data_IF_274743091864
#
_entry.id   IF_274743091864
#
_cell.length_a   1.000
_cell.length_b   1.000
_cell.length_c   1.000
_cell.angle_alpha   90.00
_cell.angle_beta   90.00
_cell.angle_gamma   90.00
#
_symmetry.space_group_name_H-M   'P 1'
#
loop_
_entity.id
_entity.type
_entity.pdbx_description
1 polymer ?
#
# COMPACT_ATOMS: atom_id res chain seq x y z
N UNK A 1 6.77 -2.03 -7.17
CA UNK A 1 6.72 -3.25 -6.36
C UNK A 1 6.12 -3.11 -5.08
N UNK A 2 4.78 -3.50 -4.86
CA UNK A 2 3.98 -3.35 -3.17
C UNK A 2 4.46 -5.31 -2.21
N UNK A 3 4.51 -5.75 -3.44
CA UNK A 3 4.84 -7.48 -2.43
C UNK A 3 5.15 -7.97 -3.01
N UNK A 4 6.18 -9.21 -2.56
CA UNK A 4 6.91 -10.09 -3.17
C UNK A 4 6.59 -11.26 -2.52
N UNK A 5 5.94 -12.89 -3.15
CA UNK A 5 5.62 -13.63 -2.43
C UNK A 5 7.06 -14.98 -2.80
N UNK A 6 7.43 -15.83 -2.32
CA UNK A 6 8.22 -16.84 -3.07
C UNK A 6 7.47 -18.48 -2.38
N UNK A 7 7.43 -19.37 -3.03
CA UNK A 7 7.24 -20.65 -1.87
C UNK A 7 8.81 -21.17 -1.71
N UNK A 8 8.96 -21.34 -0.71
CA UNK A 8 9.87 -21.80 0.55
C UNK A 8 9.55 -23.21 0.88
N UNK A 9 10.00 -24.40 0.93
CA UNK A 9 9.54 -25.70 1.42
C UNK A 9 7.97 -25.78 1.46
N UNK A 10 7.98 -25.70 0.16
CA UNK A 10 6.50 -26.16 -0.34
C UNK A 10 5.51 -24.92 0.64
N UNK A 11 5.69 -24.10 1.04
CA UNK A 11 4.99 -22.72 1.92
C UNK A 11 4.99 -21.75 0.88
N UNK A 12 4.02 -20.52 0.71
CA UNK A 12 4.51 -19.83 0.04
C UNK A 12 4.46 -18.33 1.38
N UNK A 13 5.81 -18.04 1.07
CA UNK A 13 5.94 -16.56 2.08
C UNK A 13 6.42 -15.49 1.41
N UNK A 14 5.82 -14.84 2.30
CA UNK A 14 6.02 -13.26 2.11
C UNK A 14 7.39 -12.62 2.36
N UNK A 15 8.33 -11.80 1.10
CA UNK A 15 9.35 -11.58 1.35
C UNK A 15 9.07 -9.46 1.53
N UNK A 16 10.59 -9.07 2.98
CA UNK A 16 10.57 -8.34 2.48
C UNK A 16 11.21 -7.32 1.31
N UNK A 17 10.27 -7.05 0.14
CA UNK A 17 10.64 -6.29 -1.07
C UNK A 17 11.68 -5.44 -0.85
N UNK A 18 11.71 -4.45 0.02
CA UNK A 18 12.95 -3.83 -0.31
C UNK A 18 14.40 -4.28 0.50
N UNK A 19 14.24 -5.14 0.98
CA UNK A 19 15.64 -5.97 1.40
C UNK A 19 15.85 -6.76 0.80
N UNK A 20 15.16 -7.65 -0.53
CA UNK A 20 15.20 -8.49 -1.40
C UNK A 20 15.63 -7.86 -2.73
N UNK A 21 14.93 -6.58 -2.89
CA UNK A 21 15.54 -6.08 -4.40
C UNK A 21 16.79 -5.40 -4.05
N UNK A 22 16.89 -5.15 -3.18
CA UNK A 22 18.40 -3.78 -2.67
C UNK A 22 18.45 -3.06 -4.22
N UNK A 23 17.56 -2.20 -4.01
CA UNK A 23 17.29 -1.11 -5.29
C UNK A 23 17.16 -1.58 -6.94
N UNK A 24 17.05 -2.71 -7.06
CA UNK A 24 17.28 -3.30 -8.71
C UNK A 24 15.73 -2.93 -9.38
N UNK A 25 14.65 -3.15 -8.46
CA UNK A 25 13.23 -2.41 -8.74
C UNK A 25 12.67 -1.23 -7.93
N UNK A 26 11.97 -0.20 -8.66
CA UNK A 26 11.25 0.70 -7.69
C UNK A 26 10.46 -0.09 -6.88
N UNK A 27 10.45 0.70 -5.49
CA UNK A 27 9.09 0.50 -4.39
C UNK A 27 8.10 1.27 -4.30
N UNK A 28 6.50 0.95 -3.98
CA UNK A 28 5.87 1.99 -3.63
C UNK A 28 6.33 2.62 -2.41
N UNK A 29 6.45 4.00 -2.27
CA UNK A 29 6.84 4.70 -1.38
C UNK A 29 6.67 4.51 0.14
N UNK A 30 6.91 4.03 0.83
CA UNK A 30 6.99 3.88 2.68
C UNK A 30 6.47 4.98 2.98
N UNK A 31 5.04 5.49 3.52
CA UNK A 31 4.94 6.91 4.58
C UNK A 31 5.15 6.83 5.54
N UNK A 32 4.69 5.40 6.21
CA UNK A 32 5.08 5.19 7.57
C UNK A 32 5.16 4.21 8.32
N UNK A 33 5.87 4.01 9.11
CA UNK A 33 6.14 2.75 10.52
C UNK A 33 6.10 2.54 11.51
N UNK A 34 4.89 2.51 12.23
CA UNK A 34 4.62 1.95 13.80
C UNK A 34 3.00 1.83 13.95
N UNK A 35 2.71 2.17 15.53
CA UNK A 35 1.07 1.53 15.71
C UNK A 35 0.38 2.15 14.75
N UNK A 36 -0.65 1.22 14.47
CA UNK A 36 -1.70 1.77 13.54
C UNK A 36 -2.62 2.46 14.53
N UNK A 37 -3.08 3.66 13.42
CA UNK A 37 -3.82 4.85 14.14
C UNK A 37 -4.51 5.04 13.31
N UNK A 38 -5.53 4.88 13.35
CA UNK A 38 -7.01 5.64 12.20
C UNK A 38 -6.96 6.64 11.84
N UNK A 39 -6.83 7.55 12.92
CA UNK A 39 -7.00 9.11 12.86
C UNK A 39 -5.98 9.52 11.84
N UNK A 40 -4.83 8.72 11.88
CA UNK A 40 -3.49 8.98 10.56
C UNK A 40 -4.00 8.69 9.46
N UNK A 41 -5.09 7.68 8.95
CA UNK A 41 -4.89 7.18 7.72
C UNK A 41 -5.54 8.13 6.55
N UNK A 42 -6.52 8.93 7.16
CA UNK A 42 -6.83 10.32 6.23
C UNK A 42 -5.77 11.21 5.61
N UNK A 43 -4.57 11.46 6.41
CA UNK A 43 -3.76 12.10 6.44
C UNK A 43 -2.73 11.49 5.02
N UNK A 44 -2.22 10.37 5.24
CA UNK A 44 -1.42 9.95 4.45
C UNK A 44 -2.26 8.83 2.97
N UNK A 45 -3.52 8.75 3.08
CA UNK A 45 -4.53 9.06 1.74
C UNK A 45 -4.39 9.96 1.17
N UNK A 46 -4.47 11.18 1.38
CA UNK A 46 -3.98 12.19 0.47
C UNK A 46 -3.30 13.15 -0.08
N UNK A 47 -3.61 14.26 -0.65
CA UNK A 47 -2.47 14.63 -1.22
C UNK A 47 -1.45 14.08 -2.17
N UNK A 48 -0.84 14.44 -3.15
CA UNK A 48 0.22 14.31 -4.71
C UNK A 48 0.97 13.16 -4.52
N UNK A 49 0.67 12.52 -5.34
CA UNK A 49 2.24 11.15 -5.53
C UNK A 49 3.43 11.59 -5.44
N UNK A 50 4.60 11.21 -4.86
CA UNK A 50 5.92 11.55 -5.25
C UNK A 50 7.10 10.59 -5.84
N UNK A 51 6.03 9.43 -6.65
CA UNK A 51 6.90 7.97 -7.23
C UNK A 51 7.46 9.08 -8.45
N UNK A 52 6.46 10.32 -9.09
CA UNK A 52 7.15 11.28 -10.04
C UNK A 52 8.38 11.98 -9.50
N UNK A 53 8.57 11.84 -8.52
CA UNK A 53 9.41 13.28 -8.10
C UNK A 53 8.69 14.63 -8.42
N UNK A 54 7.70 14.81 -9.25
CA UNK A 54 7.18 15.65 -9.62
C UNK A 54 5.68 16.30 -8.65
N UNK A 55 5.22 15.45 -8.38
CA UNK A 55 3.74 15.98 -7.32
C UNK A 55 2.79 15.91 -8.33
N UNK A 56 2.64 14.86 -9.91
CA UNK A 56 1.62 15.58 -10.84
C UNK A 56 0.34 15.10 -10.73
N UNK A 57 0.01 14.49 -9.84
CA UNK A 57 -1.20 13.84 -9.56
C UNK A 57 -1.72 13.68 -7.96
N UNK A 58 -2.97 13.20 -8.24
CA UNK A 58 -3.77 12.79 -6.39
C UNK A 58 -3.11 11.52 -6.47
N UNK A 59 -2.57 11.22 -5.21
CA UNK A 59 -2.13 9.69 -4.92
C UNK A 59 -3.90 9.15 -4.60
N UNK A 60 -4.37 7.96 -5.51
CA UNK A 60 -5.43 7.23 -5.01
C UNK A 60 -5.59 6.77 -3.47
N UNK A 61 -4.33 6.50 -3.01
CA UNK A 61 -4.52 5.87 -1.46
C UNK A 61 -3.30 5.57 -0.68
N UNK A 62 -3.42 4.79 -0.37
CA UNK A 62 -3.06 4.18 1.00
C UNK A 62 -3.04 2.50 1.01
N UNK A 63 -2.39 1.74 0.95
CA UNK A 63 -2.50 0.11 1.36
C UNK A 63 -1.40 0.51 3.06
N UNK A 64 -2.27 -0.43 3.89
CA UNK A 64 -2.26 -0.45 5.60
C UNK A 64 -1.54 -2.10 5.32
N UNK A 65 0.06 -2.29 5.59
CA UNK A 65 -0.25 -4.04 6.05
C UNK A 65 0.17 -4.10 7.42
N UNK A 66 -0.01 -5.22 8.21
CA UNK A 66 0.82 -5.51 9.71
C UNK A 66 1.94 -5.70 8.94
N UNK A 67 3.26 -5.07 10.00
CA UNK A 67 4.82 -4.94 10.14
C UNK A 67 5.23 -7.09 9.64
N UNK A 68 4.32 -7.99 10.87
CA UNK A 68 4.49 -9.50 11.09
C UNK A 68 3.41 -9.70 10.02
N UNK A 69 3.39 -10.52 8.86
CA UNK A 69 2.21 -10.84 8.09
C UNK A 69 1.23 -11.79 9.54
N UNK A 70 -0.66 -11.62 9.36
CA UNK A 70 -1.30 -12.65 9.92
C UNK A 70 -2.36 -13.07 9.45
N UNK A 71 -3.46 -13.13 9.34
CA UNK A 71 -4.58 -13.57 8.96
C UNK A 71 -5.73 -12.80 9.85
N UNK A 72 -6.65 -12.38 9.16
CA UNK A 72 -8.12 -11.38 9.87
C UNK A 72 -9.17 -12.54 10.44
N UNK A 73 -9.39 -12.93 11.35
CA UNK A 73 -10.77 -13.66 11.33
C UNK A 73 -12.01 -13.53 11.04
N UNK A 74 -11.54 -11.76 10.91
CA UNK A 74 -12.96 -10.80 10.67
C UNK A 74 -13.16 -10.79 9.32
N UNK A 75 -12.50 -10.82 8.02
CA UNK A 75 -11.94 -10.75 6.81
C UNK A 75 -12.24 -12.04 5.86
N UNK A 76 -11.42 -12.99 7.03
CA UNK A 76 -10.88 -14.56 5.97
C UNK A 76 -9.94 -14.41 5.28
N UNK A 77 -9.65 -13.04 5.25
CA UNK A 77 -8.09 -13.09 4.49
C UNK A 77 -7.09 -12.17 5.11
N UNK A 78 -6.13 -11.99 4.45
CA UNK A 78 -4.84 -11.36 4.83
C UNK A 78 -5.06 -10.03 5.89
N UNK A 79 -4.82 -9.77 7.25
CA UNK A 79 -4.80 -8.68 8.03
C UNK A 79 -3.97 -7.14 7.35
N UNK A 80 -4.89 -6.73 6.31
CA UNK A 80 -4.48 -5.52 5.54
C UNK A 80 -5.94 -4.76 4.82
N UNK A 81 -5.46 -2.91 4.77
CA UNK A 81 -6.58 -2.55 4.43
C UNK A 81 -6.04 -1.19 3.18
N UNK A 82 -7.17 -1.41 2.68
CA UNK A 82 -6.79 0.22 1.50
C UNK A 82 -7.34 1.35 2.13
N UNK A 83 -7.27 2.78 1.89
CA UNK A 83 -7.89 3.87 2.20
C UNK A 83 -7.48 4.99 1.27
N UNK A 84 -8.88 5.00 0.22
CA UNK A 84 -8.98 5.74 -0.93
C UNK A 84 -8.83 7.29 -0.22
N UNK A 85 -8.49 8.22 -0.92
CA UNK A 85 -8.78 9.92 -0.73
C UNK A 85 -10.02 9.88 -0.87
N UNK A 86 -10.80 10.48 -0.46
CA UNK A 86 -11.89 11.82 -0.94
C UNK A 86 -11.61 12.32 -2.04
N UNK A 87 -10.93 12.89 -2.32
CA UNK A 87 -10.02 13.84 -3.13
C UNK A 87 -10.23 12.83 -4.60
N UNK A 88 -9.82 11.71 -4.84
CA UNK A 88 -9.50 10.86 -5.54
C UNK A 88 -10.94 10.52 -5.85
N UNK A 89 -11.25 10.23 -5.36
CA UNK A 89 -12.83 9.80 -5.20
C UNK A 89 -13.66 10.85 -5.98
N UNK A 90 -14.03 11.92 -5.42
CA UNK A 90 -14.71 12.84 -5.87
C UNK A 90 -14.36 13.80 -7.14
N UNK A 91 -13.48 13.21 -8.10
CA UNK A 91 -12.35 13.84 -9.15
C UNK A 91 -13.36 13.47 -10.42
N UNK A 92 -13.94 14.91 -10.91
CA UNK A 92 -14.85 15.21 -12.07
C UNK A 92 -14.34 14.10 -13.27
N UNK A 93 -13.10 13.87 -12.98
CA UNK A 93 -12.66 12.89 -14.30
C UNK A 93 -11.94 11.65 -14.16
N UNK A 94 -13.12 10.27 -13.03
CA UNK A 94 -12.45 9.47 -12.98
C UNK A 94 -13.01 8.61 -14.35
N UNK A 95 -11.78 7.55 -14.74
CA UNK A 95 -11.93 7.05 -16.23
C UNK A 95 -11.60 5.78 -16.39
N UNK A 96 -12.90 5.32 -14.46
CA UNK A 96 -12.25 3.90 -14.50
C UNK A 96 -13.71 3.52 -15.15
N UNK A 97 -13.73 2.79 -16.45
CA UNK A 97 -15.01 2.01 -17.17
C UNK A 97 -15.19 0.73 -16.18
N UNK A 98 -16.33 0.38 -15.63
CA UNK A 98 -16.55 -0.80 -15.52
C UNK A 98 -16.53 -2.16 -16.80
#
# INVERSE_FOLDING_TARGET
>A
MCDVSAEIDGEVRRLDAANLLDGRRPLVPRLYTGPYDSERVPEFASGRETVSGRRLRLREGVVIRTAVERHSPVTGGRAMAKAVSPAYLTRKSGTEYE
#
